data_IF_476623832401
#
_entry.id   IF_476623832401
#
_cell.length_a   1.000
_cell.length_b   1.000
_cell.length_c   1.000
_cell.angle_alpha   90.00
_cell.angle_beta   90.00
_cell.angle_gamma   90.00
#
_symmetry.space_group_name_H-M   'P 1'
#
loop_
_entity.id
_entity.type
_entity.pdbx_description
1 polymer ?
#
# COMPACT_ATOMS: atom_id res chain seq x y z
N UNK A 1 -13.26 -5.15 -7.89
CA UNK A 1 -11.89 -4.34 -8.30
C UNK A 1 -10.60 -3.80 -7.31
N UNK A 2 -9.35 -4.62 -7.89
CA UNK A 2 -8.44 -4.98 -6.89
C UNK A 2 -7.33 -3.25 -7.20
N UNK A 3 -7.41 -2.91 -5.89
CA UNK A 3 -5.86 -2.01 -6.20
C UNK A 3 -5.00 -2.26 -4.71
N UNK A 4 -3.84 -2.25 -5.22
CA UNK A 4 -2.69 -2.51 -4.40
C UNK A 4 -1.35 -1.08 -4.64
N UNK A 5 -0.73 -0.84 -3.40
CA UNK A 5 -0.08 0.26 -3.58
C UNK A 5 1.50 0.08 -3.03
N UNK A 6 2.17 0.57 -2.84
CA UNK A 6 3.82 0.42 -3.10
C UNK A 6 4.37 1.86 -3.31
N UNK A 7 5.50 2.09 -2.14
CA UNK A 7 6.03 2.92 -2.58
C UNK A 7 7.23 3.13 -3.22
N UNK A 8 7.69 2.17 -3.54
CA UNK A 8 8.84 2.05 -4.96
C UNK A 8 7.61 1.97 -6.08
N UNK A 9 8.52 3.12 -7.10
CA UNK A 9 7.56 2.81 -8.22
C UNK A 9 8.56 1.76 -9.12
N UNK A 10 9.64 1.62 -9.01
CA UNK A 10 10.48 0.10 -9.25
C UNK A 10 9.48 -0.82 -9.35
N UNK A 11 8.86 -1.31 -8.32
CA UNK A 11 7.59 -2.67 -8.42
C UNK A 11 6.67 -2.20 -8.72
N UNK A 12 5.91 -0.97 -8.59
CA UNK A 12 4.66 -0.40 -9.38
C UNK A 12 4.27 -1.09 -10.68
N UNK A 13 5.69 -0.54 -11.42
CA UNK A 13 5.97 -0.06 -12.89
C UNK A 13 6.36 -2.20 -13.62
N UNK A 14 6.92 -3.10 -12.35
CA UNK A 14 7.25 -4.15 -12.82
C UNK A 14 5.79 -5.19 -12.51
N UNK A 15 5.04 -4.57 -11.73
CA UNK A 15 3.50 -5.18 -11.64
C UNK A 15 2.80 -4.47 -12.41
N UNK A 16 2.75 -3.54 -12.93
CA UNK A 16 1.79 -3.37 -14.17
C UNK A 16 2.46 -3.88 -15.27
N UNK A 17 3.51 -4.06 -15.77
CA UNK A 17 4.02 -4.93 -16.61
C UNK A 17 3.99 -6.52 -16.86
N UNK A 18 3.95 -7.01 -15.69
CA UNK A 18 3.40 -8.37 -15.75
C UNK A 18 2.11 -9.05 -15.67
N UNK A 19 1.56 -7.87 -15.22
CA UNK A 19 -0.07 -8.00 -15.20
C UNK A 19 -1.24 -7.44 -16.45
N UNK A 20 -0.42 -6.56 -17.08
CA UNK A 20 -1.34 -5.41 -18.28
C UNK A 20 -1.77 -6.20 -19.31
N UNK A 21 -1.44 -7.83 -19.50
CA UNK A 21 -1.96 -8.64 -20.53
C UNK A 21 -2.88 -9.84 -19.73
N UNK A 22 -2.67 -10.33 -18.71
CA UNK A 22 -3.60 -11.74 -18.19
C UNK A 22 -4.46 -11.20 -17.19
N UNK A 23 -4.23 -9.59 -16.48
CA UNK A 23 -4.76 -9.24 -15.40
C UNK A 23 -5.09 -7.80 -15.39
N UNK A 24 -5.72 -7.47 -16.33
CA UNK A 24 -5.66 -6.12 -16.70
C UNK A 24 -6.12 -5.24 -15.29
N UNK A 25 -7.49 -5.72 -15.04
CA UNK A 25 -8.24 -5.22 -14.11
C UNK A 25 -7.52 -5.06 -12.71
N UNK A 26 -6.32 -5.42 -12.81
CA UNK A 26 -5.85 -5.09 -11.67
C UNK A 26 -5.09 -3.76 -11.83
N UNK A 27 -5.13 -3.27 -10.62
CA UNK A 27 -4.62 -1.46 -10.44
C UNK A 27 -3.19 -1.44 -9.57
N UNK A 28 -2.33 -1.57 -9.79
CA UNK A 28 -0.91 -0.45 -8.88
C UNK A 28 -1.32 0.72 -9.25
N UNK A 29 -0.48 0.90 -8.19
CA UNK A 29 -0.22 2.88 -7.50
C UNK A 29 0.87 2.77 -7.04
N UNK A 30 1.63 3.62 -7.24
CA UNK A 30 2.63 4.20 -6.49
C UNK A 30 2.40 5.29 -5.43
N UNK A 31 2.33 4.83 -3.39
CA UNK A 31 1.51 5.95 -2.46
C UNK A 31 2.20 5.30 -1.57
N UNK A 32 2.39 6.05 -1.17
CA UNK A 32 2.54 5.65 0.81
C UNK A 32 1.62 5.41 1.25
N UNK A 33 1.52 4.48 2.71
CA UNK A 33 0.34 4.00 3.24
C UNK A 33 0.24 4.75 4.46
N UNK A 34 0.83 5.41 4.65
CA UNK A 34 0.48 6.43 5.84
C UNK A 34 -0.03 7.52 5.40
N UNK A 35 -0.16 8.01 4.00
CA UNK A 35 -0.39 9.32 3.05
C UNK A 35 -1.35 9.17 2.30
N UNK A 36 -2.30 8.30 2.42
CA UNK A 36 -3.16 7.65 1.67
C UNK A 36 -3.94 8.91 1.06
N UNK A 37 -4.72 9.20 -0.63
CA UNK A 37 -5.16 10.53 -0.74
C UNK A 37 -6.79 9.43 -1.21
N UNK A 38 -7.26 8.58 -0.70
CA UNK A 38 -8.20 8.04 -0.83
C UNK A 38 -9.14 8.60 -0.37
N UNK A 39 -10.93 9.11 -0.61
CA UNK A 39 -11.89 9.03 0.53
C UNK A 39 -11.64 8.40 1.67
N UNK A 40 -12.41 8.34 2.43
CA UNK A 40 -12.95 7.16 3.72
C UNK A 40 -13.95 6.74 3.38
N UNK A 41 -14.33 5.35 3.12
CA UNK A 41 -15.20 4.19 2.95
C UNK A 41 -14.70 4.13 1.52
N UNK A 42 -13.48 4.60 0.79
CA UNK A 42 -13.32 4.10 -0.28
C UNK A 42 -13.49 2.80 -0.95
N UNK A 43 -12.93 1.59 -0.19
CA UNK A 43 -12.86 0.55 0.06
C UNK A 43 -13.06 -0.72 1.10
N UNK A 44 -13.93 -1.83 0.52
CA UNK A 44 -14.48 -2.38 1.52
C UNK A 44 -14.12 -3.30 2.59
N UNK A 45 -12.57 -3.16 1.82
CA UNK A 45 -11.72 -4.50 2.22
C UNK A 45 -10.34 -4.08 2.46
N UNK A 46 -9.52 -3.71 2.90
CA UNK A 46 -8.19 -3.63 3.06
C UNK A 46 -7.02 -5.03 3.26
N UNK A 47 -6.37 -5.05 2.61
CA UNK A 47 -5.37 -6.50 3.16
C UNK A 47 -3.79 -5.57 3.20
N UNK A 48 -3.50 -5.91 4.30
CA UNK A 48 -2.26 -6.20 4.70
C UNK A 48 -1.42 -7.38 4.11
N UNK A 49 -0.09 -6.90 3.52
CA UNK A 49 0.92 -7.99 2.89
C UNK A 49 2.22 -7.95 3.35
N UNK A 50 2.19 -7.79 4.66
CA UNK A 50 3.56 -7.81 5.64
C UNK A 50 4.23 -6.03 5.20
N UNK A 51 3.50 -4.88 5.00
CA UNK A 51 3.49 -3.87 4.71
C UNK A 51 3.77 -3.30 6.37
N UNK A 52 3.17 -4.19 7.17
CA UNK A 52 2.80 -3.09 8.36
C UNK A 52 4.28 -4.23 9.36
N UNK A 53 4.86 -5.02 9.04
CA UNK A 53 5.90 -5.50 9.64
C UNK A 53 7.74 -4.82 8.99
N UNK A 54 6.88 -4.15 7.53
CA UNK A 54 7.85 -3.20 7.11
C UNK A 54 8.36 -1.96 7.69
N UNK A 55 7.01 -1.53 8.40
CA UNK A 55 7.02 0.05 8.90
C UNK A 55 6.86 -0.19 10.46
N UNK A 56 7.31 -1.54 11.16
CA UNK A 56 7.46 -1.84 12.44
C UNK A 56 8.63 -2.64 12.87
N UNK A 57 9.95 -1.68 12.95
CA UNK A 57 11.06 -2.70 12.87
C UNK A 57 11.45 -2.97 14.32
N UNK A 58 10.89 -1.74 15.10
CA UNK A 58 11.18 -1.66 16.77
C UNK A 58 9.82 -1.85 17.58
N UNK A 59 9.98 -0.60 18.73
CA UNK A 59 8.72 0.07 19.30
C UNK A 59 9.03 1.11 20.00
N UNK A 60 10.06 2.20 19.10
CA UNK A 60 10.05 3.17 19.34
C UNK A 60 9.13 3.89 19.42
N UNK A 61 8.95 5.13 19.92
CA UNK A 61 7.83 6.26 19.98
C UNK A 61 7.52 7.16 18.20
N UNK A 62 9.06 7.15 17.62
CA UNK A 62 9.07 7.30 15.89
C UNK A 62 7.65 6.26 15.49
N UNK A 63 8.49 5.00 15.46
CA UNK A 63 7.75 3.74 15.03
C UNK A 63 6.02 3.86 14.99
N UNK A 64 6.07 3.42 17.05
CA UNK A 64 4.43 3.86 16.99
C UNK A 64 3.79 5.07 16.34
N UNK A 65 4.49 6.51 16.41
CA UNK A 65 3.82 7.58 15.31
C UNK A 65 3.35 7.25 13.94
N UNK A 66 4.21 6.21 13.36
CA UNK A 66 4.37 5.97 12.01
C UNK A 66 3.32 4.96 11.56
N UNK A 67 3.25 4.09 12.69
CA UNK A 67 2.26 3.10 12.72
C UNK A 67 0.55 3.72 12.84
N UNK A 68 0.25 4.30 14.18
CA UNK A 68 -0.80 5.41 14.09
C UNK A 68 -1.30 5.87 13.01
N UNK A 69 -0.19 6.44 11.83
CA UNK A 69 -0.72 7.25 10.62
C UNK A 69 -1.12 6.07 9.46
N UNK A 70 -0.58 4.92 9.83
CA UNK A 70 -0.90 3.63 8.84
C UNK A 70 -2.46 3.09 9.13
N UNK A 71 -2.72 3.25 10.10
CA UNK A 71 -4.02 2.94 10.78
C UNK A 71 -5.20 4.14 10.28
N UNK A 72 -4.93 5.54 10.34
CA UNK A 72 -5.99 6.32 10.72
C UNK A 72 -6.17 7.16 9.37
#
# INVERSE_FOLDING_TARGET
NVTSIDISKIVIDQMQDKNKIDRPNLIFQQMDATKMTYSDDKYNVVLDKGTLDALMPDSSEETMERINKFFN
#
